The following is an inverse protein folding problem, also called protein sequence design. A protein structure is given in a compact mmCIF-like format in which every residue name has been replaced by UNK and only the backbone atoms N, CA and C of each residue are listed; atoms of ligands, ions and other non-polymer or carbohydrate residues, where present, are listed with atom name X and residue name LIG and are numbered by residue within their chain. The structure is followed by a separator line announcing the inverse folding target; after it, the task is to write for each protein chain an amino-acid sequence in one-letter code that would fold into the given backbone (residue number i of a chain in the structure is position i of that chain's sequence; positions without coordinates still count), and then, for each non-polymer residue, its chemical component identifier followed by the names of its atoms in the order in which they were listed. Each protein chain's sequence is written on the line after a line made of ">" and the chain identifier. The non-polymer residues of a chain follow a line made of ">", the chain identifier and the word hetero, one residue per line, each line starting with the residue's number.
data_IF_647586083342
#
_entry.id   IF_647586083342
#
_cell.length_a   1.000
_cell.length_b   1.000
_cell.length_c   1.000
_cell.angle_alpha   90.00
_cell.angle_beta   90.00
_cell.angle_gamma   90.00
#
_symmetry.space_group_name_H-M   'P 1'
#
loop_
_entity.id
_entity.type
_entity.pdbx_description
1 polymer ?
#
# COMPACT_ATOMS: atom_id res chain seq x y z
N UNK A 1 -33.01 41.49 -34.57
CA UNK A 1 -32.69 41.22 -36.39
C UNK A 1 -31.48 41.97 -36.25
N UNK A 2 -30.65 41.18 -36.60
CA UNK A 2 -29.29 41.38 -36.82
C UNK A 2 -28.27 42.55 -36.49
N UNK A 3 -26.81 42.45 -36.17
CA UNK A 3 -26.18 41.19 -36.49
C UNK A 3 -24.45 41.56 -35.40
N UNK A 4 -23.95 40.25 -35.28
CA UNK A 4 -22.55 40.36 -34.92
C UNK A 4 -21.62 41.29 -34.41
N UNK A 5 -20.91 40.31 -33.28
CA UNK A 5 -19.69 40.06 -33.62
C UNK A 5 -18.20 40.30 -32.80
N UNK A 6 -17.14 40.40 -32.50
CA UNK A 6 -16.28 39.97 -32.35
C UNK A 6 -15.31 40.15 -30.73
N UNK A 7 -14.45 39.58 -30.25
CA UNK A 7 -12.76 39.89 -31.57
C UNK A 7 -12.62 38.24 -31.65
N UNK A 8 -12.02 38.28 -32.60
CA UNK A 8 -10.66 37.01 -33.51
C UNK A 8 -9.68 36.36 -32.52
N UNK A 9 -9.38 35.72 -32.14
CA UNK A 9 -8.16 35.10 -32.08
C UNK A 9 -7.25 34.80 -32.59
N UNK A 10 -6.01 35.66 -33.16
CA UNK A 10 -5.16 35.02 -33.88
C UNK A 10 -3.88 34.39 -33.59
N UNK A 11 -3.73 32.97 -33.44
CA UNK A 11 -2.98 32.68 -32.77
C UNK A 11 -1.98 32.16 -34.34
N UNK A 12 -0.79 31.93 -34.44
CA UNK A 12 0.06 31.41 -35.24
C UNK A 12 0.29 30.00 -35.26
N UNK A 13 -0.03 29.24 -36.48
CA UNK A 13 0.58 28.29 -36.65
C UNK A 13 2.28 27.85 -36.43
N UNK A 14 2.39 27.03 -36.01
CA UNK A 14 4.21 26.11 -35.82
C UNK A 14 3.69 25.14 -36.36
N UNK A 15 3.88 24.66 -37.84
CA UNK A 15 4.00 23.43 -38.69
C UNK A 15 5.34 23.28 -38.88
N UNK A 16 5.97 22.60 -37.82
CA UNK A 16 7.63 21.99 -37.92
C UNK A 16 7.47 20.62 -38.73
N UNK A 17 7.80 20.83 -40.24
CA UNK A 17 8.50 20.02 -41.27
C UNK A 17 9.33 19.19 -40.46
N UNK A 18 8.80 18.05 -40.72
CA UNK A 18 9.64 16.43 -41.17
C UNK A 18 11.47 16.77 -41.74
N UNK A 19 12.27 16.22 -41.13
CA UNK A 19 13.81 16.09 -41.74
C UNK A 19 14.24 14.48 -41.79
N UNK A 20 13.39 13.80 -43.10
CA UNK A 20 13.97 12.08 -43.36
C UNK A 20 14.81 12.01 -43.81
N UNK A 21 15.67 11.78 -43.81
CA UNK A 21 17.35 11.64 -44.42
C UNK A 21 17.52 10.13 -44.22
N UNK A 22 17.58 9.51 -44.83
CA UNK A 22 17.72 7.81 -45.59
C UNK A 22 19.15 7.43 -45.20
N UNK A 23 19.56 6.23 -44.97
CA UNK A 23 20.43 5.53 -45.66
C UNK A 23 20.24 3.42 -45.58
N UNK A 24 20.20 2.46 -46.84
CA UNK A 24 19.88 1.29 -46.00
C UNK A 24 21.28 0.25 -45.82
N UNK A 25 21.79 -0.59 -45.04
CA UNK A 25 22.24 -1.73 -45.62
C UNK A 25 23.21 -2.43 -45.78
N UNK A 26 24.38 -3.54 -45.57
CA UNK A 26 23.86 -4.79 -44.26
C UNK A 26 25.75 -5.03 -43.90
N UNK A 27 25.21 -5.79 -43.07
CA UNK A 27 26.65 -6.38 -42.90
C UNK A 27 26.34 -7.71 -42.03
N UNK A 28 26.45 -8.91 -42.75
CA UNK A 28 25.96 -10.16 -42.58
C UNK A 28 27.50 -10.71 -41.92
N UNK A 29 27.56 -10.88 -40.36
CA UNK A 29 28.03 -11.49 -40.02
C UNK A 29 27.74 -12.90 -39.29
N UNK A 30 28.13 -14.05 -39.68
CA UNK A 30 27.42 -15.44 -39.26
C UNK A 30 28.51 -16.21 -38.20
N UNK A 31 28.04 -17.04 -36.98
CA UNK A 31 28.48 -17.07 -36.34
C UNK A 31 29.76 -17.25 -35.34
N UNK A 32 29.97 -17.14 -34.01
CA UNK A 32 30.73 -17.48 -33.13
C UNK A 32 29.91 -18.20 -31.50
N UNK A 33 29.92 -19.49 -31.26
CA UNK A 33 29.06 -20.18 -29.80
C UNK A 33 29.31 -19.74 -28.91
N UNK A 34 29.05 -19.28 -27.83
CA UNK A 34 28.84 -19.00 -26.70
C UNK A 34 30.03 -19.28 -26.11
N UNK A 35 30.22 -18.40 -24.70
CA UNK A 35 30.37 -18.95 -23.74
C UNK A 35 29.08 -18.24 -22.64
N UNK A 36 28.54 -19.31 -21.77
CA UNK A 36 27.50 -19.11 -20.96
C UNK A 36 27.51 -17.87 -20.17
N UNK A 37 27.22 -16.66 -19.81
CA UNK A 37 27.10 -15.56 -19.25
C UNK A 37 26.22 -15.80 -17.71
N UNK A 38 27.20 -16.37 -17.06
CA UNK A 38 26.48 -16.78 -15.67
C UNK A 38 25.75 -16.05 -15.13
N UNK A 39 24.34 -16.16 -14.49
CA UNK A 39 23.70 -15.41 -14.15
C UNK A 39 24.71 -14.53 -13.03
N UNK A 40 24.68 -13.40 -12.98
CA UNK A 40 24.41 -12.76 -11.68
C UNK A 40 22.89 -12.29 -11.34
N UNK A 41 22.03 -13.19 -11.10
CA UNK A 41 20.55 -13.47 -10.43
C UNK A 41 21.18 -12.63 -8.87
N UNK A 42 20.52 -11.29 -8.98
CA UNK A 42 20.68 -10.50 -7.82
C UNK A 42 20.51 -11.06 -6.66
N UNK A 43 20.36 -12.01 -5.52
CA UNK A 43 20.00 -12.61 -4.73
C UNK A 43 19.44 -11.78 -4.24
N UNK A 44 17.57 -11.87 -4.36
CA UNK A 44 16.59 -11.30 -3.88
C UNK A 44 16.78 -12.01 -2.03
N UNK A 45 17.60 -11.15 -1.00
CA UNK A 45 17.60 -12.00 -0.23
C UNK A 45 16.05 -11.40 0.48
N UNK A 46 15.47 -13.05 0.51
CA UNK A 46 14.52 -12.76 1.32
C UNK A 46 14.80 -13.21 2.70
N UNK A 47 15.66 -12.00 3.40
CA UNK A 47 15.96 -11.74 4.92
C UNK A 47 14.80 -11.28 4.81
N UNK A 48 13.79 -11.54 5.88
CA UNK A 48 12.73 -10.51 7.02
C UNK A 48 13.32 -9.70 8.07
N UNK A 49 14.32 -9.52 8.09
CA UNK A 49 15.23 -8.66 8.85
C UNK A 49 15.45 -7.14 8.58
N UNK A 50 15.94 -7.55 7.49
CA UNK A 50 16.31 -6.45 6.57
C UNK A 50 15.06 -5.60 5.74
N UNK A 51 14.47 -6.98 5.26
CA UNK A 51 13.25 -6.31 4.56
C UNK A 51 12.50 -4.98 4.77
N UNK A 52 12.07 -4.37 3.62
CA UNK A 52 11.43 -3.07 4.10
C UNK A 52 9.92 -3.49 4.63
N UNK A 53 9.79 -1.83 5.62
CA UNK A 53 8.46 -2.23 6.41
C UNK A 53 7.35 -2.47 5.74
N UNK A 54 7.41 -2.72 4.38
CA UNK A 54 5.68 -2.47 3.39
C UNK A 54 6.01 -3.91 3.29
N UNK A 55 7.08 -4.90 3.09
CA UNK A 55 7.22 -6.10 2.48
C UNK A 55 6.76 -6.80 3.91
N UNK A 56 7.24 -6.60 5.27
CA UNK A 56 6.86 -7.03 6.35
C UNK A 56 5.50 -6.71 6.73
N UNK A 57 4.80 -5.87 6.17
CA UNK A 57 3.23 -5.43 6.42
C UNK A 57 2.18 -6.74 5.39
N UNK A 58 2.90 -6.84 3.77
CA UNK A 58 2.29 -7.49 3.20
C UNK A 58 2.52 -8.97 3.57
N UNK A 59 3.76 -9.19 4.24
CA UNK A 59 3.82 -11.23 4.54
C UNK A 59 3.02 -10.52 5.58
N UNK A 60 2.81 -10.20 6.77
CA UNK A 60 1.84 -10.35 8.10
C UNK A 60 0.37 -10.40 7.53
N UNK A 61 0.15 -9.21 6.27
CA UNK A 61 -1.10 -9.27 5.95
C UNK A 61 -1.89 -10.79 5.13
N UNK A 62 -0.65 -11.40 4.44
CA UNK A 62 -1.10 -12.62 3.78
C UNK A 62 -0.90 -13.72 4.55
N UNK A 63 -0.63 -14.09 6.29
CA UNK A 63 -1.38 -14.54 7.45
C UNK A 63 -2.59 -13.91 8.11
N UNK A 64 -3.01 -13.53 7.73
CA UNK A 64 -4.25 -12.68 8.34
C UNK A 64 -3.33 -12.16 9.88
N UNK A 65 -2.00 -11.40 9.92
CA UNK A 65 -1.32 -10.68 11.27
C UNK A 65 -1.68 -9.21 11.02
N UNK A 66 -0.88 -8.55 11.85
CA UNK A 66 -0.82 -6.94 11.42
C UNK A 66 0.92 -7.18 12.08
N UNK A 67 1.55 -6.28 11.82
CA UNK A 67 2.80 -5.69 11.96
C UNK A 67 3.14 -5.39 13.48
N UNK A 68 4.61 -6.82 13.82
CA UNK A 68 5.18 -6.57 15.09
C UNK A 68 4.44 -5.24 16.12
N UNK A 69 4.72 -5.10 17.24
CA UNK A 69 5.13 -6.62 18.25
C UNK A 69 4.38 -7.71 18.79
N UNK A 70 3.41 -7.59 18.40
CA UNK A 70 2.32 -8.55 19.20
C UNK A 70 1.57 -9.29 17.83
N UNK A 71 1.99 -10.70 17.89
CA UNK A 71 1.35 -11.80 16.69
C UNK A 71 -0.13 -11.85 16.81
N UNK A 72 -0.69 -10.78 16.82
CA UNK A 72 -2.54 -11.44 16.70
C UNK A 72 -2.58 -11.09 15.55
N UNK A 73 -3.54 -12.13 15.13
CA UNK A 73 -4.11 -12.86 13.94
C UNK A 73 -6.02 -12.64 13.76
N UNK A 74 -6.46 -12.96 12.76
CA UNK A 74 -7.42 -13.01 12.40
C UNK A 74 -7.91 -14.48 12.89
N UNK A 75 -9.36 -15.02 13.54
CA UNK A 75 -9.94 -15.84 13.92
C UNK A 75 -9.18 -15.84 15.58
N UNK A 76 -7.74 -15.42 16.06
CA UNK A 76 -7.37 -15.80 17.42
C UNK A 76 -9.00 -15.32 18.26
N UNK A 77 -8.85 -15.75 19.54
CA UNK A 77 -9.72 -15.42 20.55
C UNK A 77 -10.05 -14.69 21.57
N UNK A 78 -11.02 -14.13 22.11
CA UNK A 78 -10.64 -12.96 23.18
C UNK A 78 -9.02 -13.26 24.19
N UNK A 79 -9.13 -14.83 24.82
CA UNK A 79 -8.23 -15.41 25.58
C UNK A 79 -6.87 -14.88 25.46
N UNK A 80 -6.45 -15.65 23.70
CA UNK A 80 -5.32 -15.02 23.07
C UNK A 80 -4.93 -13.75 23.01
N UNK A 81 -5.62 -12.85 23.15
CA UNK A 81 -5.89 -11.60 23.18
C UNK A 81 -5.12 -10.90 24.60
N UNK A 82 -6.52 -11.21 25.28
CA UNK A 82 -5.81 -10.59 26.83
C UNK A 82 -4.80 -11.36 27.33
N UNK A 83 -4.06 -13.03 27.02
CA UNK A 83 -3.02 -13.26 27.52
C UNK A 83 -1.69 -12.64 26.80
N UNK A 84 -1.88 -12.55 25.19
CA UNK A 84 -0.73 -11.50 24.57
C UNK A 84 -0.68 -10.08 25.42
N UNK A 85 -1.87 -8.98 25.57
CA UNK A 85 -1.88 -7.74 25.64
C UNK A 85 -2.68 -7.23 26.94
N UNK A 86 -2.85 -8.10 27.84
CA UNK A 86 -3.62 -8.13 29.18
C UNK A 86 -5.22 -7.95 29.01
N UNK A 87 -5.99 -7.60 30.34
CA UNK A 87 -7.11 -6.88 29.82
C UNK A 87 -7.16 -5.80 28.94
N UNK A 88 -8.26 -5.58 28.68
CA UNK A 88 -8.44 -4.60 28.16
C UNK A 88 -9.54 -3.38 28.67
N UNK A 89 -8.35 -2.26 28.53
CA UNK A 89 -9.27 -1.03 29.42
C UNK A 89 -10.93 -1.29 29.49
N UNK A 90 -11.31 -0.05 30.41
CA UNK A 90 -13.01 -0.61 30.86
C UNK A 90 -13.97 -0.01 29.76
N UNK A 91 -13.03 1.11 28.98
CA UNK A 91 -13.97 1.44 27.83
C UNK A 91 -14.10 0.29 26.79
N UNK A 92 -13.44 -1.13 26.93
CA UNK A 92 -13.58 -1.77 25.83
C UNK A 92 -14.97 -2.35 25.90
N UNK A 93 -15.95 -3.29 25.08
CA UNK A 93 -17.06 -4.06 25.62
C UNK A 93 -16.41 -5.51 25.01
N UNK A 94 -17.72 -5.89 25.09
CA UNK A 94 -17.46 -7.45 24.46
C UNK A 94 -16.97 -7.93 23.04
N UNK A 95 -17.61 -6.73 22.01
CA UNK A 95 -17.29 -7.17 20.64
C UNK A 95 -16.01 -6.56 19.97
N UNK A 96 -16.01 -5.44 21.05
CA UNK A 96 -14.15 -4.41 20.53
C UNK A 96 -13.56 -4.67 21.63
N UNK A 97 -12.53 -4.43 21.56
CA UNK A 97 -10.99 -4.46 22.08
C UNK A 97 -10.11 -3.48 21.75
N UNK A 98 -9.41 -2.29 23.01
CA UNK A 98 -8.75 -1.27 22.58
C UNK A 98 -7.73 -1.23 23.68
N UNK A 99 -6.44 -0.94 22.82
CA UNK A 99 -5.45 -0.84 23.59
C UNK A 99 -4.46 0.02 23.26
N UNK A 100 -4.19 1.35 24.02
CA UNK A 100 -2.96 2.32 24.12
C UNK A 100 -1.68 1.50 24.16
N UNK A 101 -1.23 1.30 23.21
CA UNK A 101 0.43 0.99 23.38
C UNK A 101 1.26 2.43 23.12
N UNK A 102 2.48 2.14 23.41
CA UNK A 102 3.49 3.33 24.08
C UNK A 102 3.33 3.82 22.54
N UNK A 103 3.44 3.12 21.40
CA UNK A 103 3.91 3.90 19.99
C UNK A 103 2.43 3.52 18.95
N UNK A 104 1.63 3.29 19.03
CA UNK A 104 0.50 2.67 18.48
C UNK A 104 -0.68 2.34 19.51
N UNK A 105 -1.74 2.64 18.71
CA UNK A 105 -2.92 2.21 19.71
C UNK A 105 -3.80 0.91 18.06
N UNK A 106 -4.21 0.29 18.75
CA UNK A 106 -4.78 -1.36 18.33
C UNK A 106 -5.94 -1.87 19.06
N UNK A 107 -6.90 -1.91 17.68
CA UNK A 107 -8.16 -2.16 17.80
C UNK A 107 -8.42 -3.56 17.58
N UNK A 108 -9.36 -4.70 17.99
CA UNK A 108 -9.92 -5.84 17.77
C UNK A 108 -11.47 -5.64 18.13
N UNK A 109 -11.78 -6.16 16.87
CA UNK A 109 -13.41 -6.45 16.49
C UNK A 109 -13.47 -7.94 16.76
N UNK A 110 -14.65 -8.70 17.50
CA UNK A 110 -14.86 -9.92 17.36
C UNK A 110 -15.66 -9.86 16.66
N UNK A 111 -16.10 -11.24 16.24
CA UNK A 111 -17.56 -11.91 15.72
C UNK A 111 -17.22 -13.66 16.10
N UNK A 112 -18.46 -14.14 16.81
CA UNK A 112 -18.50 -15.27 17.79
C UNK A 112 -17.05 -15.34 18.32
N UNK A 113 -16.56 -14.46 19.22
CA UNK A 113 -15.40 -14.60 19.88
C UNK A 113 -14.48 -14.74 19.32
N UNK A 114 -14.00 -14.68 17.88
CA UNK A 114 -13.04 -14.60 17.34
C UNK A 114 -12.94 -13.04 16.95
N UNK A 115 -11.63 -13.04 16.64
CA UNK A 115 -10.57 -11.59 15.78
C UNK A 115 -11.32 -11.45 14.48
N UNK A 116 -12.34 -10.77 14.23
CA UNK A 116 -12.65 -11.01 12.70
C UNK A 116 -12.09 -9.57 12.22
N UNK A 117 -11.56 -8.67 12.81
CA UNK A 117 -10.84 -7.34 12.41
C UNK A 117 -9.70 -7.10 13.38
N UNK A 118 -8.47 -6.29 12.88
CA UNK A 118 -7.43 -5.92 13.55
C UNK A 118 -7.25 -4.18 12.83
N UNK A 119 -7.26 -2.89 13.94
CA UNK A 119 -6.96 -2.21 13.34
C UNK A 119 -5.55 -1.54 14.37
N UNK A 120 -4.70 -1.23 12.86
CA UNK A 120 -3.44 -0.96 13.99
C UNK A 120 -3.31 0.94 13.53
N UNK A 121 -3.44 1.77 14.49
CA UNK A 121 -2.78 3.35 14.05
C UNK A 121 -1.63 3.95 14.96
N UNK A 122 -0.96 4.72 14.07
CA UNK A 122 0.23 5.11 14.98
C UNK A 122 0.04 6.16 16.01
N UNK A 123 0.53 6.22 17.34
CA UNK A 123 -0.35 7.59 17.93
C UNK A 123 0.12 8.67 17.84
N UNK A 124 1.63 8.87 17.26
CA UNK A 124 2.32 10.05 16.95
C UNK A 124 3.53 10.47 15.71
N UNK A 125 3.11 9.39 15.35
CA UNK A 125 4.24 9.48 14.12
C UNK A 125 4.21 8.46 13.05
N UNK A 126 3.04 8.89 12.04
CA UNK A 126 3.32 8.31 10.50
C UNK A 126 3.93 7.40 10.47
N UNK A 127 4.02 6.18 10.63
CA UNK A 127 5.08 4.82 9.47
C UNK A 127 6.19 5.50 8.96
N UNK A 128 7.22 4.73 8.57
CA UNK A 128 8.28 5.30 7.41
C UNK A 128 7.79 4.69 6.18
N UNK A 129 6.34 4.61 6.02
CA UNK A 129 5.69 3.39 4.48
C UNK A 129 4.85 4.51 3.95
N UNK A 130 6.11 5.31 2.61
CA UNK A 130 5.15 6.16 1.49
C UNK A 130 4.07 5.34 1.33
N UNK A 131 3.00 6.42 0.60
CA UNK A 131 1.69 5.86 -0.28
C UNK A 131 2.31 5.31 -1.55
N UNK A 132 3.26 5.94 -1.75
CA UNK A 132 4.17 5.16 -3.52
C UNK A 132 4.23 3.61 -3.00
N UNK A 133 5.01 3.83 -2.03
CA UNK A 133 5.86 2.25 -1.58
C UNK A 133 4.81 1.33 -1.80
N UNK A 134 3.67 1.51 -1.53
CA UNK A 134 2.37 0.72 -1.22
C UNK A 134 1.65 0.33 -2.61
N UNK A 135 1.61 1.63 -3.23
CA UNK A 135 0.82 1.44 -4.77
C UNK A 135 2.32 0.73 -5.65
N UNK A 136 3.07 0.74 -5.64
CA UNK A 136 4.83 0.08 -6.00
C UNK A 136 4.35 -1.39 -5.71
N UNK A 137 4.53 -1.84 -4.41
CA UNK A 137 4.52 -2.96 -4.13
C UNK A 137 2.97 -3.96 -4.49
N UNK A 138 1.78 -3.25 -4.27
CA UNK A 138 0.67 -4.01 -4.43
C UNK A 138 -0.35 -3.69 -5.55
N UNK A 139 0.33 -2.09 -6.60
CA UNK A 139 0.05 -2.08 -7.34
C UNK A 139 -1.36 -1.42 -7.52
N UNK A 140 -2.05 -0.76 -8.41
CA UNK A 140 -3.44 0.36 -8.30
C UNK A 140 -3.96 -0.60 -7.53
N UNK A 141 -4.91 -0.05 -6.63
CA UNK A 141 -6.06 -0.85 -6.45
C UNK A 141 -7.49 0.18 -6.84
N UNK A 142 -8.73 -0.70 -7.45
CA UNK A 142 -10.12 0.03 -7.79
C UNK A 142 -10.51 0.84 -6.15
N UNK A 143 -10.45 0.23 -5.22
CA UNK A 143 -10.91 0.71 -4.17
C UNK A 143 -9.83 1.83 -3.46
N UNK A 144 -10.24 2.84 -3.98
CA UNK A 144 -9.73 4.33 -3.26
C UNK A 144 -11.02 5.29 -3.06
N UNK A 145 -11.03 5.45 -1.34
CA UNK A 145 -11.86 6.17 -0.98
C UNK A 145 -11.14 7.09 -0.53
N UNK A 146 -11.04 8.57 -0.95
CA UNK A 146 -10.71 10.13 -0.11
C UNK A 146 -12.27 10.63 0.45
N UNK A 147 -11.34 10.72 2.09
CA UNK A 147 -12.50 11.49 2.23
C UNK A 147 -11.95 12.42 4.09
N UNK A 148 -12.13 13.36 4.10
CA UNK A 148 -12.36 13.65 5.55
C UNK A 148 -10.34 14.17 5.59
N UNK A 149 -9.76 14.56 4.61
CA UNK A 149 -8.65 14.49 4.72
C UNK A 149 -7.48 13.39 5.04
N UNK A 150 -8.01 12.41 4.17
CA UNK A 150 -7.32 10.93 4.22
C UNK A 150 -7.66 9.84 3.19
N UNK A 151 -6.84 9.60 2.57
CA UNK A 151 -6.94 8.08 1.16
C UNK A 151 -6.71 7.16 1.75
N UNK A 152 -7.78 6.33 1.48
CA UNK A 152 -7.65 4.92 2.11
C UNK A 152 -7.82 3.84 0.44
N UNK A 153 -6.75 3.33 0.44
CA UNK A 153 -6.30 2.00 -0.09
C UNK A 153 -6.87 0.53 0.04
N UNK A 154 -7.62 0.26 -0.27
CA UNK A 154 -8.42 -1.06 -0.01
C UNK A 154 -7.70 -2.03 -0.94
N UNK A 155 -7.13 -3.72 -0.78
CA UNK A 155 -6.78 -4.38 -0.65
C UNK A 155 -6.93 -5.68 -0.47
N UNK A 156 -7.60 -6.56 -1.24
CA UNK A 156 -7.89 -8.23 -0.64
C UNK A 156 -6.60 -8.94 -0.96
N UNK A 157 -6.02 -9.34 0.03
CA UNK A 157 -4.37 -9.85 -0.01
C UNK A 157 -4.86 -11.43 0.43
N UNK A 158 -5.01 -12.34 -0.29
CA UNK A 158 -5.74 -13.59 -0.02
C UNK A 158 -7.16 -13.50 0.40
N UNK A 159 -7.67 -14.42 1.38
CA UNK A 159 -8.23 -14.02 2.46
C UNK A 159 -8.68 -13.25 2.96
N UNK A 160 -8.04 -12.04 3.38
CA UNK A 160 -8.39 -10.42 4.04
C UNK A 160 -8.18 -9.82 3.13
N UNK A 161 -8.85 -8.86 3.51
CA UNK A 161 -9.37 -7.17 3.28
C UNK A 161 -8.52 -6.14 4.04
N UNK A 162 -7.55 -5.91 3.45
CA UNK A 162 -6.31 -5.50 3.65
C UNK A 162 -6.70 -3.29 3.59
N UNK A 163 -6.28 -2.70 4.72
CA UNK A 163 -7.13 -1.30 4.17
C UNK A 163 -5.76 -0.24 4.63
N UNK A 164 -5.46 0.48 3.87
CA UNK A 164 -4.23 1.37 4.25
C UNK A 164 -4.89 2.82 4.40
N UNK A 165 -4.64 3.93 5.32
CA UNK A 165 -4.88 4.92 5.71
C UNK A 165 -3.89 6.31 5.85
N UNK A 166 -3.92 6.88 4.42
CA UNK A 166 -2.89 8.08 4.51
C UNK A 166 -3.50 9.43 4.90
N UNK A 167 -3.07 10.34 5.25
CA UNK A 167 -3.66 11.85 5.42
C UNK A 167 -3.22 12.41 4.00
N UNK A 168 -4.07 13.17 3.73
CA UNK A 168 -4.11 13.86 2.34
C UNK A 168 -3.55 14.64 2.22
N UNK A 169 -1.78 14.93 1.85
CA UNK A 169 -1.31 16.13 1.65
C UNK A 169 -1.35 16.81 0.25
N UNK A 170 -0.62 18.01 -0.08
CA UNK A 170 -0.33 18.65 -1.52
C UNK A 170 0.60 17.91 -1.89
N UNK A 171 1.37 17.75 -0.91
CA UNK A 171 2.13 16.47 -1.99
C UNK A 171 2.47 15.12 -1.28
N UNK A 172 2.27 14.12 -2.58
CA UNK A 172 1.97 13.06 -2.07
C UNK A 172 2.87 12.45 -1.66
N UNK A 173 4.39 12.53 -1.87
CA UNK A 173 5.65 12.41 -0.67
C UNK A 173 5.92 12.04 0.18
N UNK A 174 5.36 12.96 0.94
CA UNK A 174 4.72 13.64 2.35
C UNK A 174 3.58 12.42 3.34
N UNK A 175 2.92 11.86 2.27
CA UNK A 175 1.58 10.71 2.59
C UNK A 175 2.69 9.55 3.21
N UNK A 176 2.40 9.37 4.33
CA UNK A 176 2.90 8.43 4.99
C UNK A 176 1.83 7.66 5.42
N UNK A 177 1.76 6.27 5.85
CA UNK A 177 0.43 5.65 6.40
C UNK A 177 0.64 5.72 7.96
N UNK A 178 -0.56 6.15 8.57
CA UNK A 178 -0.87 6.50 9.73
C UNK A 178 -2.11 5.30 10.25
N UNK A 179 -2.42 4.50 9.46
CA UNK A 179 -3.64 3.35 9.56
C UNK A 179 -3.35 2.31 9.17
N UNK A 180 -3.40 0.87 9.42
CA UNK A 180 -3.76 -0.32 9.11
C UNK A 180 -4.43 -1.10 9.51
N UNK A 181 -5.45 -1.54 8.74
CA UNK A 181 -6.39 -2.69 9.37
C UNK A 181 -6.06 -3.94 8.12
N UNK A 182 -6.42 -4.67 8.79
CA UNK A 182 -7.20 -6.44 8.24
C UNK A 182 -8.81 -6.64 9.03
N UNK A 183 -8.89 -7.16 7.70
CA UNK A 183 -10.56 -8.34 7.95
C UNK A 183 -10.95 -9.40 7.47
N UNK A 184 -11.76 -9.88 8.00
CA UNK A 184 -12.25 -11.40 7.25
C UNK A 184 -12.77 -10.57 5.78
N UNK A 185 -12.22 -11.14 5.09
CA UNK A 185 -13.03 -11.00 3.72
C UNK A 185 -14.48 -11.85 3.70
N UNK A 186 -15.23 -11.07 3.29
CA UNK A 186 -16.72 -11.29 3.72
C UNK A 186 -17.24 -13.01 2.62
#
# INVERSE_FOLDING_TARGET
>A
MNPHSSPTLKILGVVSTFLLLTACTPTKTENSSSPIKNETTQPSSSDPITAPLIDKLVINANQGRILEPFQAKLGASKQEIESALGKPPADSSEKYYSYDLKTHHVSFTFQQDKVSSIMYHWNQESSSIPYQDVIKKLGETSHIIKDKGTIQLTYTIKSSTVTFVFPMHQNQNEQKLTQYSIHITP
#
